data_IF_480975270551
#
_entry.id   IF_480975270551
#
_cell.length_a   1.000
_cell.length_b   1.000
_cell.length_c   1.000
_cell.angle_alpha   90.00
_cell.angle_beta   90.00
_cell.angle_gamma   90.00
#
_symmetry.space_group_name_H-M   'P 1'
#
loop_
_entity.id
_entity.type
_entity.pdbx_description
1 polymer ?
#
# COMPACT_ATOMS: atom_id res chain seq x y z
N UNK A 1 -4.83 -16.51 -21.98
CA UNK A 1 -5.06 -15.78 -20.95
C UNK A 1 -4.66 -14.59 -20.89
N UNK A 2 -5.98 -13.88 -20.79
CA UNK A 2 -5.42 -12.13 -21.04
C UNK A 2 -4.60 -11.53 -20.13
N UNK A 3 -4.14 -10.41 -20.33
CA UNK A 3 -3.20 -9.61 -19.47
C UNK A 3 -2.70 -9.59 -18.47
N UNK A 4 -4.49 -8.73 -18.20
CA UNK A 4 -5.10 -8.10 -16.76
C UNK A 4 -5.39 -9.46 -15.98
N UNK A 5 -5.52 -10.98 -16.31
CA UNK A 5 -6.04 -11.46 -15.68
C UNK A 5 -4.67 -12.23 -14.91
N UNK A 6 -3.53 -12.67 -15.55
CA UNK A 6 -2.01 -12.63 -15.16
C UNK A 6 -1.66 -11.71 -13.80
N UNK A 7 -2.37 -10.41 -14.39
CA UNK A 7 -1.72 -9.19 -13.53
C UNK A 7 -2.27 -9.68 -11.99
N UNK A 8 -3.67 -9.98 -12.45
CA UNK A 8 -4.76 -10.27 -10.73
C UNK A 8 -3.91 -11.13 -10.46
N UNK A 9 -3.98 -12.91 -11.10
CA UNK A 9 -3.23 -14.02 -10.16
C UNK A 9 -2.04 -13.45 -9.61
N UNK A 10 -1.15 -12.77 -9.69
CA UNK A 10 0.07 -11.96 -9.33
C UNK A 10 0.03 -11.09 -8.10
N UNK A 11 -0.47 -10.22 -8.33
CA UNK A 11 -1.22 -9.30 -6.75
C UNK A 11 -1.72 -10.57 -5.85
N UNK A 12 -2.73 -11.02 -6.65
CA UNK A 12 -3.40 -12.23 -5.05
C UNK A 12 -2.28 -13.17 -4.80
N UNK A 13 -1.37 -13.73 -5.45
CA UNK A 13 -0.33 -14.21 -4.74
C UNK A 13 0.84 -13.50 -4.24
N UNK A 14 0.74 -12.21 -4.52
CA UNK A 14 1.79 -11.06 -3.63
C UNK A 14 0.89 -11.02 -2.18
N UNK A 15 -0.61 -10.81 -2.38
CA UNK A 15 -1.40 -10.73 -1.04
C UNK A 15 -1.35 -11.89 -0.23
N UNK A 16 -1.21 -12.82 -0.33
CA UNK A 16 -1.14 -14.27 0.37
C UNK A 16 0.19 -14.18 0.67
N UNK A 17 1.43 -14.07 0.12
CA UNK A 17 2.36 -13.87 0.37
C UNK A 17 2.92 -12.71 1.83
N UNK A 18 2.41 -11.79 1.35
CA UNK A 18 2.33 -10.91 2.54
C UNK A 18 1.88 -11.09 3.77
N UNK A 19 0.73 -11.47 3.83
CA UNK A 19 0.02 -12.28 4.81
C UNK A 19 0.62 -13.40 5.34
N UNK A 20 1.67 -14.62 5.16
CA UNK A 20 2.00 -15.24 5.41
C UNK A 20 3.11 -14.98 6.40
N UNK A 21 4.04 -13.98 5.70
CA UNK A 21 5.34 -13.37 6.56
C UNK A 21 5.11 -12.43 7.38
N UNK A 22 3.82 -11.69 7.44
CA UNK A 22 3.12 -11.13 8.52
C UNK A 22 2.78 -11.65 10.01
N UNK A 23 2.28 -12.93 9.58
CA UNK A 23 1.01 -13.96 10.74
C UNK A 23 1.90 -14.41 12.02
N UNK A 24 3.19 -14.57 11.92
CA UNK A 24 3.56 -14.92 13.41
C UNK A 24 4.55 -13.72 13.94
N UNK A 25 4.69 -12.27 13.19
CA UNK A 25 5.76 -11.13 13.47
C UNK A 25 5.00 -10.50 15.14
N UNK A 26 5.98 -10.18 16.09
CA UNK A 26 5.80 -9.59 16.80
C UNK A 26 5.52 -7.76 16.46
N UNK A 27 5.08 -6.97 17.33
CA UNK A 27 4.93 -5.34 17.09
C UNK A 27 6.33 -4.72 17.28
N UNK A 28 7.29 -5.62 17.85
CA UNK A 28 8.74 -4.91 18.16
C UNK A 28 9.42 -5.80 17.18
N UNK A 29 9.32 -6.81 16.31
CA UNK A 29 10.11 -7.29 15.05
C UNK A 29 9.62 -6.15 14.30
N UNK A 30 8.22 -5.96 13.76
CA UNK A 30 7.69 -5.20 12.93
C UNK A 30 8.33 -4.00 12.59
N UNK A 31 8.70 -3.51 14.03
CA UNK A 31 9.33 -2.24 13.57
C UNK A 31 10.84 -2.32 14.31
N UNK A 32 11.49 -3.24 14.34
CA UNK A 32 12.80 -4.07 13.83
C UNK A 32 13.58 -3.36 12.28
N UNK A 33 14.78 -3.24 12.53
CA UNK A 33 15.62 -2.51 12.05
C UNK A 33 17.07 -3.20 11.78
N UNK A 34 17.75 -3.56 10.83
CA UNK A 34 19.12 -4.41 10.75
C UNK A 34 19.90 -3.13 10.99
N UNK A 35 20.02 -1.51 10.30
CA UNK A 35 20.58 -1.13 10.25
C UNK A 35 19.46 0.39 10.71
N UNK A 36 20.16 1.78 11.16
CA UNK A 36 19.35 2.50 11.45
C UNK A 36 18.76 3.24 10.23
N UNK A 37 19.68 3.18 8.93
CA UNK A 37 18.87 3.72 7.69
C UNK A 37 18.00 2.73 7.10
N UNK A 38 17.61 1.92 7.51
CA UNK A 38 16.90 0.78 6.60
C UNK A 38 15.48 1.00 7.23
N UNK A 39 14.47 0.75 6.40
CA UNK A 39 13.01 0.63 6.97
C UNK A 39 12.73 -0.26 7.19
N UNK A 40 11.77 -0.12 8.55
CA UNK A 40 11.12 -1.72 9.27
C UNK A 40 10.13 -2.11 8.32
N UNK A 41 9.88 -3.28 8.96
CA UNK A 41 8.80 -4.24 7.87
C UNK A 41 7.34 -3.43 8.02
N UNK A 42 7.09 -2.97 8.97
CA UNK A 42 5.68 -2.36 9.23
C UNK A 42 5.43 -1.10 8.41
N UNK A 43 6.72 -0.11 8.14
CA UNK A 43 7.11 1.21 7.29
C UNK A 43 6.71 0.33 5.90
N UNK A 44 7.11 -0.76 5.77
CA UNK A 44 7.39 -1.27 4.18
C UNK A 44 5.90 -1.48 3.86
N UNK A 45 5.60 -2.50 4.46
CA UNK A 45 3.70 -2.89 4.17
C UNK A 45 2.62 -1.84 3.94
N UNK A 46 2.48 -0.67 5.04
CA UNK A 46 1.99 0.51 4.64
C UNK A 46 2.31 1.45 3.69
N UNK A 47 3.81 1.43 3.06
CA UNK A 47 3.94 1.98 2.23
C UNK A 47 3.72 1.60 0.80
N UNK A 48 3.67 0.30 0.63
CA UNK A 48 3.37 -0.30 -0.16
C UNK A 48 1.91 -0.41 -0.76
N UNK A 49 0.76 0.13 0.23
CA UNK A 49 -0.36 0.53 0.45
C UNK A 49 -0.60 1.49 -0.32
N UNK A 50 -0.16 2.83 0.53
CA UNK A 50 0.04 4.09 -0.02
C UNK A 50 0.46 4.38 -1.03
N UNK A 51 1.16 3.34 -1.87
CA UNK A 51 1.98 3.88 -3.37
C UNK A 51 0.84 3.74 -4.16
N UNK A 52 0.75 2.29 -3.67
CA UNK A 52 -0.83 1.71 -4.87
C UNK A 52 -1.82 2.57 -4.76
N UNK A 53 -2.22 2.74 -3.42
CA UNK A 53 -3.85 4.10 -3.61
C UNK A 53 -3.53 5.24 -4.61
N UNK A 54 -2.28 5.89 -3.90
CA UNK A 54 -1.64 7.12 -5.11
C UNK A 54 -1.79 6.83 -5.96
N UNK A 55 -1.22 5.31 -6.85
CA UNK A 55 -0.83 5.74 -8.07
C UNK A 55 -2.12 5.11 -8.80
N UNK A 56 -3.00 4.10 -7.96
CA UNK A 56 -4.43 3.95 -8.89
C UNK A 56 -5.25 5.52 -8.76
N UNK A 57 -5.05 6.65 -7.41
CA UNK A 57 -6.21 7.80 -7.48
C UNK A 57 -5.79 8.74 -7.96
N UNK A 58 -4.27 8.73 -8.88
CA UNK A 58 -3.34 9.84 -9.54
C UNK A 58 -2.96 9.27 -10.44
N UNK A 59 -3.24 8.58 -11.32
CA UNK A 59 -2.47 8.74 -12.46
C UNK A 59 -3.37 7.58 -13.35
N UNK A 60 -3.85 6.29 -12.57
CA UNK A 60 -4.78 5.19 -13.14
C UNK A 60 -5.99 5.92 -13.50
N UNK A 61 -6.78 6.22 -12.85
CA UNK A 61 -8.19 6.54 -12.68
C UNK A 61 -8.28 8.15 -12.67
N UNK A 62 -8.65 8.93 -13.52
CA UNK A 62 -8.82 10.23 -13.71
C UNK A 62 -10.17 10.41 -12.32
N UNK A 63 -9.74 11.71 -11.65
CA UNK A 63 -11.02 12.03 -10.35
C UNK A 63 -11.41 11.05 -9.60
N UNK A 64 -10.65 10.06 -9.07
CA UNK A 64 -10.61 8.93 -8.08
C UNK A 64 -9.88 9.86 -6.67
N UNK A 65 -10.33 9.87 -5.82
CA UNK A 65 -10.13 10.35 -4.50
C UNK A 65 -9.25 9.17 -3.81
N UNK A 66 -8.27 8.90 -3.49
CA UNK A 66 -7.20 8.24 -2.17
C UNK A 66 -8.09 7.80 -1.33
N UNK A 67 -8.14 6.42 -1.28
CA UNK A 67 -9.02 5.86 -0.12
C UNK A 67 -8.42 6.62 1.18
N UNK A 68 -6.74 6.59 0.90
CA UNK A 68 -6.32 7.39 2.49
C UNK A 68 -7.30 8.43 2.93
N UNK A 69 -7.59 9.36 2.17
CA UNK A 69 -8.87 10.30 2.35
C UNK A 69 -9.61 9.97 2.65
N UNK A 70 -10.94 9.10 1.40
CA UNK A 70 -12.21 9.28 1.24
C UNK A 70 -12.59 8.29 2.52
N UNK A 71 -11.70 6.77 2.74
CA UNK A 71 -12.22 6.33 4.12
C UNK A 71 -11.47 6.43 4.96
N UNK A 72 -11.17 7.40 5.87
CA UNK A 72 -10.06 7.98 6.37
C UNK A 72 -9.02 7.35 7.08
N UNK A 73 -8.04 6.70 6.45
CA UNK A 73 -7.30 5.71 6.72
C UNK A 73 -5.71 6.86 7.21
N UNK A 74 -6.12 7.91 7.26
CA UNK A 74 -5.09 8.76 7.19
C UNK A 74 -5.00 9.08 9.01
N UNK A 75 -6.62 9.65 9.13
CA UNK A 75 -6.83 9.76 10.87
C UNK A 75 -5.91 8.29 11.47
N UNK A 76 -6.71 7.36 11.07
CA UNK A 76 -6.66 5.90 11.51
C UNK A 76 -4.92 5.56 12.03
N UNK A 77 -4.81 5.85 10.79
CA UNK A 77 -3.01 5.88 11.05
C UNK A 77 -2.60 6.82 11.58
N UNK A 78 -2.79 7.86 11.91
CA UNK A 78 -2.37 9.16 12.93
C UNK A 78 -1.19 9.31 11.85
N UNK A 79 -1.70 9.74 10.80
CA UNK A 79 -0.66 10.52 9.70
C UNK A 79 -1.14 11.55 9.07
N UNK A 80 -1.10 12.59 8.61
CA UNK A 80 -1.40 13.80 7.41
C UNK A 80 -2.13 13.22 6.31
N UNK A 81 -2.46 13.55 5.77
CA UNK A 81 -3.45 13.66 4.48
C UNK A 81 -2.63 13.81 3.70
N UNK A 82 -1.85 14.73 3.43
CA UNK A 82 -0.61 14.58 2.55
C UNK A 82 0.65 13.88 2.49
N UNK A 83 0.68 13.08 3.48
CA UNK A 83 1.98 12.31 3.75
C UNK A 83 1.90 11.07 2.87
N UNK A 84 2.78 10.55 1.89
CA UNK A 84 3.37 9.79 1.06
C UNK A 84 3.93 8.34 1.15
N UNK A 85 4.87 9.12 2.54
CA UNK A 85 5.86 8.07 3.14
C UNK A 85 7.09 8.26 2.33
N UNK A 86 7.44 8.66 0.83
CA UNK A 86 8.14 9.22 -0.15
C UNK A 86 9.21 10.04 0.12
N UNK A 87 10.16 10.41 0.47
CA UNK A 87 11.30 11.07 1.17
C UNK A 87 11.15 11.47 1.87
N UNK A 88 10.63 10.23 3.03
CA UNK A 88 10.84 10.44 4.56
C UNK A 88 11.91 10.45 4.94
N UNK A 89 12.37 11.23 6.12
CA UNK A 89 13.86 11.77 6.82
C UNK A 89 13.68 10.51 7.24
N UNK A 90 14.97 10.51 8.25
CA UNK A 90 14.89 9.27 9.11
C UNK A 90 14.22 9.25 10.54
N UNK A 91 14.50 10.79 10.43
CA UNK A 91 13.63 10.79 11.93
C UNK A 91 11.75 11.10 11.67
N UNK A 92 11.31 11.49 10.42
CA UNK A 92 10.08 10.37 10.40
C UNK A 92 9.84 9.07 10.42
N UNK A 93 11.04 8.37 9.78
CA UNK A 93 10.63 7.21 9.44
C UNK A 93 10.50 6.56 11.44
N UNK A 94 10.91 7.16 12.02
CA UNK A 94 11.33 6.59 13.33
C UNK A 94 10.14 7.06 13.96
N UNK A 95 9.77 8.49 14.12
CA UNK A 95 8.20 8.78 14.70
C UNK A 95 7.04 8.05 14.34
N UNK A 96 7.08 7.59 12.66
CA UNK A 96 6.16 6.52 12.37
C UNK A 96 6.37 5.17 12.90
N UNK A 97 7.35 4.97 13.25
CA UNK A 97 7.88 3.36 13.75
C UNK A 97 7.10 3.11 15.38
N UNK A 98 7.52 4.53 15.93
CA UNK A 98 6.59 5.12 17.62
C UNK A 98 5.42 4.87 17.62
N UNK A 99 4.65 5.12 16.44
CA UNK A 99 3.58 5.67 16.38
C UNK A 99 2.18 4.75 15.51
N UNK A 100 2.76 3.55 15.06
CA UNK A 100 2.55 2.79 14.03
C UNK A 100 1.67 1.99 14.33
N UNK A 101 -0.01 1.98 13.60
CA UNK A 101 -0.74 1.13 13.98
C UNK A 101 -0.50 0.05 14.15
N UNK A 102 -1.88 -1.01 14.38
CA UNK A 102 -1.44 -2.36 15.05
C UNK A 102 -1.52 -3.09 13.14
N UNK A 103 -1.08 -3.93 12.57
CA UNK A 103 -0.91 -4.55 12.03
C UNK A 103 -1.61 -5.26 10.54
N UNK A 104 -2.57 -5.35 11.49
CA UNK A 104 -3.92 -5.86 11.30
C UNK A 104 -4.72 -4.71 10.64
N UNK A 105 -4.31 -3.65 11.23
CA UNK A 105 -5.01 -2.10 10.49
C UNK A 105 -4.76 -1.84 9.14
N UNK A 106 -3.10 -1.70 9.17
CA UNK A 106 -2.50 -1.99 7.85
C UNK A 106 -2.86 -2.83 7.04
N UNK A 107 -2.77 -4.02 7.30
CA UNK A 107 -3.34 -5.09 6.41
C UNK A 107 -5.08 -4.70 6.00
N UNK A 108 -5.51 -4.01 6.70
CA UNK A 108 -7.10 -4.22 6.14
C UNK A 108 -7.03 -2.72 5.07
N UNK A 109 -5.86 -1.32 5.17
CA UNK A 109 -5.64 -0.50 4.47
C UNK A 109 -5.13 -1.16 3.36
N UNK A 110 -4.56 -2.02 3.05
CA UNK A 110 -3.77 -2.79 1.87
C UNK A 110 -4.93 -3.95 1.26
N UNK A 111 -5.73 -4.09 1.81
CA UNK A 111 -6.70 -5.39 1.09
C UNK A 111 -8.12 -4.00 0.38
N UNK A 112 -8.15 -2.82 1.31
CA UNK A 112 -9.65 -2.05 0.47
C UNK A 112 -8.46 -1.38 -0.17
N UNK A 113 -7.67 -0.93 -0.48
CA UNK A 113 -6.58 -0.68 -2.08
C UNK A 113 -6.49 -1.46 -2.69
N UNK A 114 -6.65 -2.80 -2.60
CA UNK A 114 -5.91 -3.89 -3.52
C UNK A 114 -7.35 -3.86 -4.04
N UNK A 115 -8.79 -4.30 -3.38
CA UNK A 115 -10.01 -4.15 -4.08
C UNK A 115 -10.12 -2.89 -5.15
N UNK A 116 -9.87 -2.08 -5.05
CA UNK A 116 -9.82 -1.04 -6.31
C UNK A 116 -8.64 -1.00 -7.06
N UNK A 117 -7.49 -1.90 -7.05
CA UNK A 117 -6.70 -2.33 -8.04
C UNK A 117 -7.38 -3.48 -8.99
N UNK A 118 -7.86 -4.39 -8.30
CA UNK A 118 -8.57 -5.42 -8.67
C UNK A 118 -9.75 -5.21 -9.60
N UNK A 119 -10.67 -4.22 -9.43
CA UNK A 119 -11.62 -3.60 -9.86
C UNK A 119 -10.93 -2.76 -11.38
N UNK A 120 -9.89 -1.98 -11.01
CA UNK A 120 -9.65 -1.09 -12.25
C UNK A 120 -9.16 -2.17 -13.30
N UNK A 121 -8.58 -2.83 -12.70
CA UNK A 121 -7.76 -4.04 -13.53
C UNK A 121 -8.53 -5.04 -14.28
N UNK A 122 -9.90 -5.03 -13.52
CA UNK A 122 -11.31 -5.71 -14.20
C UNK A 122 -12.10 -4.86 -15.53
N UNK A 123 -11.58 -3.68 -15.31
CA UNK A 123 -12.30 -2.91 -16.38
C UNK A 123 -11.90 -2.60 -17.22
N UNK A 124 -10.09 -3.05 -17.24
CA UNK A 124 -9.30 -2.79 -18.55
C UNK A 124 -9.72 -4.03 -20.00
N UNK A 125 -9.32 -3.67 -20.84
CA UNK A 125 -8.92 -4.53 -22.22
C UNK A 125 -7.79 -4.26 -22.89
N UNK A 126 -6.84 -5.28 -23.11
CA UNK A 126 -5.86 -5.39 -23.42
C UNK A 126 -5.55 -4.14 -24.59
N UNK A 127 -6.59 -3.22 -25.27
CA UNK A 127 -5.97 -2.15 -25.89
C UNK A 127 -5.76 -0.77 -25.05
N UNK A 128 -6.32 -0.92 -23.63
CA UNK A 128 -6.19 0.22 -22.52
C UNK A 128 -4.67 -0.49 -22.13
N UNK A 129 -3.80 -0.86 -22.37
CA UNK A 129 -2.44 -1.27 -21.89
C UNK A 129 -1.59 -0.70 -22.58
N UNK A 130 -1.69 -0.72 -24.30
CA UNK A 130 -1.07 0.33 -25.01
C UNK A 130 -1.16 1.61 -24.49
N UNK A 131 -1.58 2.34 -23.73
CA UNK A 131 -2.11 3.78 -23.44
C UNK A 131 -1.19 4.10 -22.28
N UNK A 132 -0.31 5.01 -22.32
CA UNK A 132 0.27 5.74 -21.49
C UNK A 132 -0.40 6.39 -20.67
N UNK A 133 -0.67 6.45 -19.19
CA UNK A 133 -0.97 7.26 -18.45
C UNK A 133 -0.24 8.61 -18.00
N UNK A 134 -1.19 9.34 -18.46
CA UNK A 134 0.02 11.03 -18.55
C UNK A 134 0.13 12.10 -17.35
#
# INVERSE_FOLDING_TARGET
>A
MAVTAFIEDLLEESKRRLYRMLRDLTPEELIWRPVPEANSIGFIVWHIARVEDRWLAGFAVDQMTERWIRDGWAERCGLSESHTGVGFTLEQVDDFNKNMPPIAEIMAYFDAVREDMLAYLRSLNDADLDVVPG
#
